data_IF_233883956497
#
_entry.id   IF_233883956497
#
_cell.length_a   1.000
_cell.length_b   1.000
_cell.length_c   1.000
_cell.angle_alpha   90.00
_cell.angle_beta   90.00
_cell.angle_gamma   90.00
#
_symmetry.space_group_name_H-M   'P 1'
#
loop_
_entity.id
_entity.type
_entity.pdbx_description
1 polymer ?
#
# COMPACT_ATOMS: atom_id res chain seq x y z
N UNK A 1 -18.53 4.59 0.96
CA UNK A 1 -17.62 4.88 1.57
C UNK A 1 -16.17 4.26 1.99
N UNK A 2 -15.00 4.32 1.76
CA UNK A 2 -14.54 3.10 2.25
C UNK A 2 -13.76 3.83 3.27
N UNK A 3 -13.70 2.99 4.82
CA UNK A 3 -12.79 3.49 6.02
C UNK A 3 -12.56 2.62 6.52
N UNK A 4 -11.20 3.02 6.60
CA UNK A 4 -10.08 1.90 7.03
C UNK A 4 -9.06 3.05 8.06
N UNK A 5 -8.44 1.98 8.84
CA UNK A 5 -7.05 2.19 9.64
C UNK A 5 -5.87 2.10 9.49
N UNK A 6 -4.63 2.55 9.30
CA UNK A 6 -3.33 2.03 9.74
C UNK A 6 -2.73 1.60 10.98
N UNK A 7 -2.80 0.09 11.35
CA UNK A 7 -2.64 -0.16 13.06
C UNK A 7 -0.64 -0.25 12.53
N UNK A 8 -0.07 0.37 13.93
CA UNK A 8 1.51 0.23 14.16
C UNK A 8 1.77 -0.37 15.43
N UNK A 9 3.19 -1.02 15.41
CA UNK A 9 3.43 -1.01 17.11
C UNK A 9 3.27 -2.79 17.31
N UNK A 10 3.76 -3.25 16.65
CA UNK A 10 3.83 -4.80 16.50
C UNK A 10 5.31 -4.92 16.76
N UNK A 11 5.50 -5.83 17.41
CA UNK A 11 6.93 -6.21 17.91
C UNK A 11 7.87 -6.38 16.68
N UNK A 12 7.47 -7.17 15.97
CA UNK A 12 8.00 -7.46 14.79
C UNK A 12 8.87 -5.85 13.79
N UNK A 13 7.80 -5.18 14.39
CA UNK A 13 8.45 -3.47 13.24
C UNK A 13 9.45 -3.06 13.66
N UNK A 14 10.03 -2.13 12.84
CA UNK A 14 11.15 -1.40 13.05
C UNK A 14 11.20 -0.22 12.24
N UNK A 15 12.27 0.23 12.18
CA UNK A 15 12.46 1.49 11.56
C UNK A 15 12.42 1.35 10.20
N UNK A 16 13.03 0.46 9.97
CA UNK A 16 12.94 -0.05 8.25
C UNK A 16 11.31 -0.16 7.75
N UNK A 17 11.01 -1.02 8.26
CA UNK A 17 9.55 -0.89 7.81
C UNK A 17 8.99 0.21 7.63
N UNK A 18 8.81 0.77 8.72
CA UNK A 18 8.02 2.09 8.83
C UNK A 18 8.21 3.27 7.40
N UNK A 19 9.67 3.05 7.48
CA UNK A 19 10.24 3.82 6.02
C UNK A 19 10.04 3.22 4.70
N UNK A 20 9.99 1.90 4.23
CA UNK A 20 9.93 1.36 3.63
C UNK A 20 8.07 0.90 3.37
N UNK A 21 7.08 1.28 4.38
CA UNK A 21 5.77 1.90 4.13
C UNK A 21 5.63 3.19 3.93
N UNK A 22 6.23 4.21 4.32
CA UNK A 22 6.16 5.11 4.24
C UNK A 22 6.74 5.67 2.59
N UNK A 23 7.35 4.91 1.38
CA UNK A 23 8.12 4.68 0.44
C UNK A 23 6.48 4.55 -0.44
N UNK A 24 6.07 3.55 -0.01
CA UNK A 24 4.91 2.82 -0.24
C UNK A 24 3.88 3.92 -0.46
N UNK A 25 3.38 4.71 0.68
CA UNK A 25 2.40 5.70 0.55
C UNK A 25 3.05 7.12 -0.45
N UNK A 26 3.90 7.22 -0.16
CA UNK A 26 4.00 8.34 -1.12
C UNK A 26 3.76 8.14 -3.33
N UNK A 27 3.32 6.74 -3.07
CA UNK A 27 3.07 5.97 -4.29
C UNK A 27 1.25 5.76 -4.84
N UNK A 28 0.91 5.63 -3.49
CA UNK A 28 -0.96 5.45 -4.03
C UNK A 28 -1.75 6.61 -3.10
N UNK A 29 -0.73 7.63 -3.14
CA UNK A 29 -1.96 8.78 -2.47
C UNK A 29 -2.86 9.23 -3.38
N UNK A 30 -3.31 8.63 -4.39
CA UNK A 30 -4.42 8.37 -5.23
C UNK A 30 -5.55 7.71 -4.52
N UNK A 31 -5.27 6.70 -3.62
CA UNK A 31 -6.19 5.87 -3.46
C UNK A 31 -6.59 6.57 -2.11
N UNK A 32 -8.04 6.30 -1.93
CA UNK A 32 -8.86 6.83 -0.72
C UNK A 32 -7.47 7.17 0.61
N UNK A 33 -7.16 7.62 1.27
CA UNK A 33 -6.08 7.81 2.81
C UNK A 33 -7.02 6.65 3.99
N UNK A 34 -6.37 6.35 5.06
CA UNK A 34 -6.43 5.83 6.15
C UNK A 34 -7.38 7.31 6.72
N UNK A 35 -8.51 6.67 7.38
CA UNK A 35 -9.12 7.74 8.76
C UNK A 35 -7.86 8.05 10.01
N UNK A 36 -7.48 6.86 10.68
CA UNK A 36 -6.46 7.06 11.64
C UNK A 36 -5.12 6.14 11.28
N UNK A 37 -4.26 6.50 12.10
CA UNK A 37 -2.71 5.92 12.66
C UNK A 37 -3.04 5.51 14.28
N UNK A 38 -2.95 4.25 14.32
CA UNK A 38 -3.30 3.82 15.74
C UNK A 38 -2.26 2.86 15.68
N UNK A 39 -1.81 2.91 16.94
CA UNK A 39 -0.92 2.07 18.10
C UNK A 39 -1.82 0.80 18.33
N UNK A 40 -1.39 -0.09 17.86
CA UNK A 40 -1.51 -1.91 18.27
C UNK A 40 -1.67 -1.75 20.18
N UNK A 41 -2.89 -1.84 20.53
CA UNK A 41 -3.34 -1.61 22.03
C UNK A 41 -3.25 -3.32 22.81
N UNK A 42 -2.90 -3.28 23.79
CA UNK A 42 -3.70 -4.85 24.40
C UNK A 42 -4.65 -4.64 24.68
N UNK A 43 -5.92 -5.43 24.95
CA UNK A 43 -6.83 -5.20 25.05
C UNK A 43 -7.14 -6.63 25.84
N UNK A 44 -7.94 -6.64 26.80
CA UNK A 44 -8.01 -8.09 27.45
C UNK A 44 -8.75 -8.90 26.72
N UNK A 45 -8.44 -10.03 27.12
CA UNK A 45 -8.79 -11.14 26.10
C UNK A 45 -8.28 -11.47 24.52
N UNK A 46 -7.12 -10.03 24.02
CA UNK A 46 -6.17 -10.51 22.96
C UNK A 46 -5.34 -11.38 22.88
N UNK A 47 -4.35 -11.34 21.93
CA UNK A 47 -3.65 -12.27 22.26
C UNK A 47 -2.48 -11.43 23.10
N UNK A 48 -2.31 -10.17 22.42
CA UNK A 48 -1.07 -9.65 23.12
C UNK A 48 -1.78 -9.42 24.53
N UNK A 49 -2.91 -9.84 25.51
CA UNK A 49 -2.65 -10.18 26.98
C UNK A 49 -2.28 -11.40 27.11
N UNK A 50 -2.78 -12.31 26.44
CA UNK A 50 -3.16 -13.97 27.04
C UNK A 50 -1.32 -14.21 26.85
N UNK A 51 -1.04 -13.83 25.98
CA UNK A 51 0.61 -14.67 25.30
C UNK A 51 1.47 -13.52 25.65
N UNK A 52 1.72 -12.39 26.05
CA UNK A 52 2.70 -11.26 25.91
C UNK A 52 3.84 -11.33 25.27
N UNK A 53 4.48 -12.58 25.73
CA UNK A 53 5.80 -13.19 25.76
C UNK A 53 5.86 -13.23 24.12
N UNK A 54 5.00 -14.19 23.92
CA UNK A 54 5.21 -14.52 21.80
C UNK A 54 4.91 -13.70 21.16
N UNK A 55 4.67 -11.82 21.18
CA UNK A 55 4.58 -10.60 20.63
C UNK A 55 5.89 -9.87 21.38
N UNK A 56 6.22 -9.98 22.28
CA UNK A 56 7.85 -9.16 22.68
C UNK A 56 6.87 -8.31 23.55
N UNK A 57 6.05 -8.60 23.99
CA UNK A 57 5.57 -7.48 25.16
C UNK A 57 5.99 -8.21 26.54
N UNK A 58 6.01 -6.97 27.48
CA UNK A 58 6.55 -7.50 28.74
C UNK A 58 5.72 -6.47 29.81
N UNK A 59 5.64 -6.29 31.11
CA UNK A 59 5.28 -5.32 32.44
C UNK A 59 4.03 -4.88 31.75
N UNK A 60 2.64 -5.80 31.40
CA UNK A 60 1.40 -5.61 31.03
C UNK A 60 0.83 -5.27 32.23
N UNK A 61 0.45 -3.74 32.38
CA UNK A 61 -0.27 -3.23 33.02
C UNK A 61 -1.66 -2.50 32.63
N UNK A 62 -2.94 -2.18 33.45
CA UNK A 62 -3.48 -1.24 33.58
C UNK A 62 -3.60 -0.33 32.56
N UNK A 63 -4.09 0.43 31.60
CA UNK A 63 -4.28 1.62 31.25
C UNK A 63 -4.13 2.66 32.22
N UNK A 64 -3.38 3.69 32.20
CA UNK A 64 -3.08 4.89 33.26
C UNK A 64 -4.50 5.53 33.46
N UNK A 65 -5.07 5.71 32.27
CA UNK A 65 -6.55 6.19 32.88
C UNK A 65 -7.52 5.42 34.15
N UNK A 66 -7.58 4.49 33.99
CA UNK A 66 -7.93 3.82 35.35
C UNK A 66 -7.90 4.27 36.57
N UNK A 67 -6.48 4.91 36.53
CA UNK A 67 -6.08 5.01 38.09
C UNK A 67 -6.61 6.92 38.24
N UNK A 68 -6.37 7.51 36.89
CA UNK A 68 -7.18 8.96 37.01
C UNK A 68 -8.86 8.78 37.64
N UNK A 69 -9.87 7.98 37.37
CA UNK A 69 -11.33 7.64 37.66
C UNK A 69 -11.38 6.64 38.45
N UNK A 70 -10.84 5.76 39.41
CA UNK A 70 -10.73 4.74 40.54
C UNK A 70 -9.49 4.69 40.92
N UNK A 71 -10.41 5.00 41.95
CA UNK A 71 -9.17 5.01 43.56
C UNK A 71 -9.06 3.82 44.37
N UNK A 72 -8.73 2.69 43.11
CA UNK A 72 -8.56 1.19 43.50
C UNK A 72 -7.00 0.92 43.78
N UNK A 73 -6.50 0.00 44.52
CA UNK A 73 -5.02 -1.05 44.19
C UNK A 73 -5.04 -1.35 42.83
N UNK A 74 -3.69 -1.49 42.63
CA UNK A 74 -3.73 -1.78 40.98
C UNK A 74 -3.99 -3.46 41.15
N UNK A 75 -4.06 -4.02 41.92
CA UNK A 75 -4.37 -5.54 42.14
C UNK A 75 -6.26 -5.83 41.54
N UNK A 76 -6.79 -4.74 41.73
CA UNK A 76 -8.27 -3.91 41.28
C UNK A 76 -8.41 -3.82 39.88
N UNK A 77 -7.58 -2.97 39.58
CA UNK A 77 -7.65 -2.35 38.59
C UNK A 77 -7.20 -3.10 37.24
N UNK A 78 -6.14 -4.32 37.91
CA UNK A 78 -6.04 -5.35 37.14
C UNK A 78 -7.12 -6.53 36.80
N UNK A 79 -8.13 -6.41 37.94
CA UNK A 79 -9.58 -6.87 37.07
C UNK A 79 -10.44 -6.10 36.69
N UNK A 80 -10.86 -4.94 36.91
CA UNK A 80 -11.31 -4.08 36.36
C UNK A 80 -11.17 -3.73 34.70
N UNK A 81 -9.92 -3.69 34.43
CA UNK A 81 -9.24 -2.92 33.22
C UNK A 81 -10.20 -3.84 32.25
N UNK A 82 -9.95 -3.21 31.12
CA UNK A 82 -10.31 -3.84 29.43
C UNK A 82 -8.99 -3.30 28.80
N UNK A 83 -8.56 -2.23 28.86
CA UNK A 83 -6.90 -1.90 28.16
C UNK A 83 -5.94 -2.33 28.65
N UNK A 84 -4.68 -2.16 28.18
CA UNK A 84 -3.51 -2.51 29.05
C UNK A 84 -2.47 -1.75 28.74
N UNK A 85 -1.16 -1.40 28.96
CA UNK A 85 -0.19 -1.11 28.31
C UNK A 85 0.90 -2.42 28.33
N UNK A 86 2.02 -2.44 27.03
CA UNK A 86 2.83 -3.46 27.59
C UNK A 86 4.08 -2.81 26.99
N UNK A 87 4.84 -2.99 27.42
CA UNK A 87 6.32 -2.24 26.98
C UNK A 87 7.24 -3.48 25.60
N UNK A 88 7.72 -3.13 25.04
CA UNK A 88 8.41 -3.86 23.97
C UNK A 88 10.05 -4.35 24.96
N UNK A 89 10.16 -5.90 24.79
CA UNK A 89 11.22 -6.23 25.55
C UNK A 89 12.49 -5.73 24.75
N UNK A 90 12.30 -5.53 23.07
CA UNK A 90 13.48 -5.00 22.76
C UNK A 90 14.22 -3.02 23.36
N UNK A 91 12.77 -2.79 24.27
CA UNK A 91 13.07 -1.43 24.96
C UNK A 91 12.68 -0.15 23.45
N UNK A 92 12.40 0.01 22.64
CA UNK A 92 11.69 0.69 21.54
C UNK A 92 10.81 1.12 22.02
N UNK A 93 10.41 2.51 21.24
CA UNK A 93 8.95 3.01 21.93
C UNK A 93 8.62 3.24 20.03
N UNK A 94 7.49 2.23 19.63
CA UNK A 94 7.00 2.23 18.77
C UNK A 94 6.37 3.51 18.14
N UNK A 95 6.14 4.40 19.13
CA UNK A 95 5.74 5.90 18.42
C UNK A 95 6.64 6.56 18.22
N UNK A 96 8.02 6.42 18.26
CA UNK A 96 9.29 7.20 17.87
C UNK A 96 9.83 6.94 16.58
N UNK A 97 9.62 5.26 16.46
CA UNK A 97 9.95 4.75 15.13
C UNK A 97 8.64 5.11 14.05
N UNK A 98 7.35 5.01 14.56
CA UNK A 98 6.50 5.07 13.79
C UNK A 98 6.51 6.93 12.85
N UNK A 99 7.15 7.46 13.44
CA UNK A 99 7.24 8.85 12.74
C UNK A 99 7.06 8.97 11.26
N UNK A 100 8.00 8.09 10.31
CA UNK A 100 7.79 8.38 9.43
C UNK A 100 6.83 8.35 8.42
N UNK A 101 6.02 6.89 8.99
CA UNK A 101 5.05 6.55 8.91
C UNK A 101 3.53 7.77 8.99
N UNK A 102 3.53 8.05 10.33
CA UNK A 102 2.81 9.21 10.67
C UNK A 102 2.62 10.40 9.52
N UNK A 103 4.11 10.87 8.98
CA UNK A 103 4.20 12.06 8.67
C UNK A 103 3.82 11.67 6.90
N UNK A 104 4.47 10.65 6.84
CA UNK A 104 3.58 9.80 5.30
C UNK A 104 2.43 9.79 5.22
N UNK A 105 1.32 9.78 6.20
CA UNK A 105 -0.01 9.33 6.48
C UNK A 105 -0.75 10.89 6.54
N UNK A 106 0.37 11.92 6.41
CA UNK A 106 -0.14 13.41 6.73
C UNK A 106 -0.36 13.73 5.64
N UNK A 107 0.87 13.78 4.82
CA UNK A 107 1.16 14.03 3.77
C UNK A 107 0.14 13.58 2.50
N UNK A 108 -0.41 12.29 2.67
CA UNK A 108 -1.44 11.39 1.66
C UNK A 108 -2.87 11.90 2.19
N UNK A 109 -2.84 12.43 3.63
CA UNK A 109 -4.20 13.18 3.53
C UNK A 109 -4.49 14.60 3.00
N UNK A 110 -3.34 15.17 3.33
CA UNK A 110 -3.33 16.61 2.59
C UNK A 110 -3.50 16.43 0.12
N UNK A 111 -2.71 15.69 0.28
CA UNK A 111 -2.54 15.55 -0.96
C UNK A 111 -3.35 14.59 -1.71
N UNK A 112 -4.32 13.75 -1.32
CA UNK A 112 -5.37 12.85 -2.09
C UNK A 112 -6.03 13.65 -2.82
N UNK A 113 -6.53 14.33 -2.15
CA UNK A 113 -8.26 15.26 -2.77
C UNK A 113 -7.81 15.90 -4.32
N UNK A 114 -6.69 15.96 -4.87
CA UNK A 114 -6.05 16.66 -5.80
C UNK A 114 -5.27 15.81 -6.86
N UNK A 115 -4.36 14.61 -6.01
CA UNK A 115 -4.10 12.77 -6.63
C UNK A 115 -5.03 12.40 -7.43
N UNK A 116 -4.57 12.14 -8.33
CA UNK A 116 -4.73 11.11 -9.19
C UNK A 116 -3.96 10.27 -9.99
N UNK A 117 -4.13 8.77 -9.94
CA UNK A 117 -3.46 8.02 -10.96
C UNK A 117 -4.66 7.43 -11.84
N UNK A 118 -4.74 7.34 -13.03
CA UNK A 118 -6.23 7.23 -13.65
C UNK A 118 -5.57 5.97 -14.95
N UNK A 119 -6.29 4.99 -15.32
CA UNK A 119 -6.41 4.40 -16.68
C UNK A 119 -7.26 4.90 -17.26
N UNK A 120 -7.30 4.75 -18.70
CA UNK A 120 -8.22 4.54 -19.57
C UNK A 120 -7.68 4.15 -20.74
N UNK A 121 -8.83 3.25 -21.34
CA UNK A 121 -8.65 2.75 -22.97
C UNK A 121 -8.81 3.81 -24.15
N UNK A 122 -7.79 3.62 -24.79
CA UNK A 122 -7.97 4.74 -26.53
C UNK A 122 -8.00 4.28 -27.17
N UNK A 123 -8.97 2.80 -27.26
CA UNK A 123 -8.97 2.02 -28.45
C UNK A 123 -7.81 1.50 -29.00
N UNK A 124 -7.57 0.51 -30.42
CA UNK A 124 -5.97 0.51 -30.74
C UNK A 124 -5.23 -0.22 -29.89
N UNK A 125 -5.13 -1.09 -28.68
CA UNK A 125 -4.39 -1.57 -27.95
C UNK A 125 -4.14 -0.75 -27.18
N UNK A 126 -4.85 0.62 -27.23
CA UNK A 126 -3.56 1.86 -26.46
C UNK A 126 -4.45 2.06 -24.78
N UNK A 127 -3.86 1.85 -23.74
CA UNK A 127 -4.06 2.66 -22.40
C UNK A 127 -3.22 4.08 -22.15
N UNK A 128 -4.23 4.67 -21.41
CA UNK A 128 -3.46 6.39 -21.17
C UNK A 128 -2.95 6.38 -19.97
N UNK A 129 -2.67 6.35 -19.43
CA UNK A 129 -2.15 6.81 -17.92
C UNK A 129 -2.00 8.13 -17.66
N UNK A 130 -3.47 8.66 -16.76
CA UNK A 130 -3.21 10.01 -16.25
C UNK A 130 -2.25 9.93 -15.14
N UNK A 131 -1.87 10.58 -14.47
CA UNK A 131 -0.78 11.21 -13.56
C UNK A 131 -0.37 12.48 -12.74
N UNK A 132 -1.40 12.83 -11.78
CA UNK A 132 -1.13 14.15 -11.41
C UNK A 132 -1.01 14.26 -9.72
N UNK A 133 -0.25 12.68 -9.17
CA UNK A 133 0.35 12.72 -8.14
C UNK A 133 1.54 13.80 -7.80
N UNK A 134 2.05 14.25 -6.74
CA UNK A 134 3.07 14.90 -6.26
C UNK A 134 4.23 14.28 -6.96
N UNK A 135 3.76 12.90 -6.81
CA UNK A 135 5.31 11.65 -7.58
C UNK A 135 5.86 11.65 -8.80
N UNK A 136 4.46 12.10 -9.58
CA UNK A 136 4.42 11.88 -11.17
C UNK A 136 5.79 12.27 -11.87
N UNK A 137 6.08 11.91 -12.44
CA UNK A 137 7.29 12.38 -13.61
C UNK A 137 6.49 12.66 -14.53
N UNK A 138 5.12 12.35 -15.23
CA UNK A 138 4.70 12.88 -16.36
C UNK A 138 3.51 12.85 -15.93
N UNK A 139 2.81 14.29 -16.67
CA UNK A 139 1.61 13.89 -16.62
C UNK A 139 0.71 13.08 -17.53
N UNK A 140 1.10 12.39 -18.49
CA UNK A 140 0.30 11.78 -19.33
C UNK A 140 1.35 10.23 -19.80
N UNK A 141 0.86 9.30 -19.85
CA UNK A 141 1.87 7.81 -20.25
C UNK A 141 0.98 7.37 -21.40
N UNK A 142 1.53 7.13 -22.39
CA UNK A 142 1.10 6.00 -23.47
C UNK A 142 1.22 4.67 -23.25
N UNK A 143 0.81 3.62 -23.10
CA UNK A 143 1.10 2.07 -23.21
C UNK A 143 0.43 1.68 -24.16
N UNK A 144 0.76 0.89 -25.04
CA UNK A 144 0.42 0.16 -26.42
C UNK A 144 0.58 -0.91 -26.74
N UNK A 145 0.08 -1.81 -27.37
CA UNK A 145 0.03 -3.39 -27.66
C UNK A 145 -0.13 -4.06 -26.16
N UNK A 146 1.19 -4.76 -26.37
CA UNK A 146 1.70 -5.68 -25.06
C UNK A 146 1.79 -4.91 -24.01
N UNK A 147 2.19 -3.79 -24.01
CA UNK A 147 2.60 -3.36 -23.13
C UNK A 147 1.62 -2.62 -22.34
N UNK A 148 0.61 -2.26 -22.78
CA UNK A 148 -0.71 -2.05 -22.05
C UNK A 148 -1.42 -3.70 -21.77
N UNK A 149 -1.34 -4.98 -22.20
CA UNK A 149 -2.14 -5.90 -21.96
C UNK A 149 -0.79 -6.54 -20.63
N UNK A 150 0.39 -6.10 -20.21
CA UNK A 150 0.93 -6.61 -19.29
C UNK A 150 0.36 -6.04 -18.14
N UNK A 151 0.50 -4.65 -18.12
CA UNK A 151 -0.20 -3.86 -17.56
C UNK A 151 -1.52 -3.50 -17.02
N UNK A 152 -2.81 -4.35 -17.86
CA UNK A 152 -3.61 -4.27 -17.28
C UNK A 152 -3.96 -6.15 -16.73
N UNK A 153 -3.00 -6.66 -17.29
CA UNK A 153 -3.25 -8.27 -16.75
C UNK A 153 -2.55 -7.64 -14.89
N UNK A 154 -1.67 -6.62 -14.49
CA UNK A 154 -1.16 -6.59 -13.26
C UNK A 154 -2.35 -5.78 -12.52
N UNK A 155 -3.32 -5.44 -13.19
CA UNK A 155 -4.77 -5.05 -12.10
C UNK A 155 -4.71 -6.30 -10.71
N UNK A 156 -4.26 -6.87 -11.11
CA UNK A 156 -3.83 -8.19 -9.62
C UNK A 156 -2.75 -8.43 -9.45
N UNK A 157 -2.06 -8.59 -7.82
CA UNK A 157 -0.81 -8.91 -7.91
C UNK A 157 -0.15 -9.76 -8.42
N UNK A 158 0.45 -9.77 -9.84
CA UNK A 158 0.72 -11.18 -10.86
C UNK A 158 2.56 -10.93 -10.00
N UNK A 159 3.23 -12.72 -9.95
CA UNK A 159 4.61 -12.86 -9.77
C UNK A 159 4.83 -12.66 -11.46
N UNK A 160 6.42 -12.60 -11.10
CA UNK A 160 7.06 -12.17 -12.34
C UNK A 160 7.09 -13.41 -13.19
N UNK A 161 6.89 -14.78 -13.18
CA UNK A 161 6.78 -15.81 -13.75
C UNK A 161 5.10 -16.06 -14.15
N UNK A 162 4.12 -15.59 -13.47
CA UNK A 162 2.69 -15.51 -14.81
C UNK A 162 2.70 -14.34 -15.85
N UNK A 163 3.54 -13.54 -15.31
CA UNK A 163 4.08 -12.33 -16.23
C UNK A 163 4.72 -12.60 -17.89
N UNK A 164 5.81 -13.34 -17.81
CA UNK A 164 6.30 -14.37 -18.62
C UNK A 164 5.39 -15.10 -19.66
N UNK A 165 4.74 -15.88 -18.99
CA UNK A 165 3.73 -17.05 -19.05
C UNK A 165 2.52 -16.56 -20.11
N UNK A 166 2.13 -15.16 -19.41
CA UNK A 166 1.23 -14.32 -19.99
C UNK A 166 1.45 -13.57 -21.15
N UNK A 167 2.30 -12.97 -21.27
CA UNK A 167 3.06 -12.71 -22.46
C UNK A 167 3.74 -13.71 -23.56
N UNK A 168 4.12 -15.40 -23.13
CA UNK A 168 3.77 -15.61 -24.06
C UNK A 168 2.85 -16.21 -24.62
N UNK A 169 1.75 -16.32 -24.17
CA UNK A 169 0.49 -16.62 -24.54
C UNK A 169 -0.19 -16.07 -25.70
N UNK A 170 0.27 -14.76 -25.37
CA UNK A 170 -0.07 -13.32 -26.09
C UNK A 170 0.56 -13.26 -27.39
N UNK A 171 2.01 -13.57 -27.55
CA UNK A 171 2.72 -13.84 -29.02
C UNK A 171 2.31 -15.01 -28.90
N UNK A 172 1.81 -15.88 -28.97
CA UNK A 172 1.15 -17.13 -29.94
C UNK A 172 -0.04 -17.14 -30.05
N UNK A 173 -0.80 -16.16 -29.59
CA UNK A 173 -2.28 -16.03 -30.43
C UNK A 173 -2.06 -14.71 -30.96
N UNK A 174 -1.33 -14.16 -31.61
CA UNK A 174 -0.94 -13.06 -32.65
C UNK A 174 -0.20 -13.44 -33.70
N UNK A 175 -1.21 -13.37 -34.73
CA UNK A 175 -0.42 -13.25 -36.48
C UNK A 175 0.45 -12.56 -36.55
N UNK A 176 0.78 -11.43 -35.96
CA UNK A 176 1.14 -10.11 -36.36
C UNK A 176 3.25 -10.00 -35.91
N UNK A 177 3.68 -9.79 -37.19
CA UNK A 177 5.23 -9.81 -36.58
C UNK A 177 5.26 -8.50 -35.64
N UNK A 178 4.67 -7.62 -35.40
CA UNK A 178 4.83 -6.38 -34.07
C UNK A 178 4.91 -7.20 -32.76
N UNK A 179 4.32 -8.22 -32.65
CA UNK A 179 4.48 -9.21 -31.41
C UNK A 179 5.67 -10.03 -30.85
N UNK A 180 6.77 -9.98 -32.06
CA UNK A 180 7.60 -11.15 -31.97
C UNK A 180 8.96 -10.65 -31.59
N UNK A 181 9.26 -10.92 -30.97
CA UNK A 181 10.45 -10.67 -29.86
C UNK A 181 10.26 -9.75 -28.64
N UNK A 182 9.50 -9.69 -27.50
CA UNK A 182 9.06 -9.39 -26.52
C UNK A 182 9.70 -10.15 -25.16
N UNK A 183 11.23 -10.33 -25.36
CA UNK A 183 11.76 -10.76 -24.87
C UNK A 183 12.21 -10.91 -22.95
N UNK A 184 12.26 -11.65 -22.17
CA UNK A 184 12.32 -11.26 -20.29
C UNK A 184 13.68 -9.91 -20.69
N UNK A 185 14.50 -9.78 -21.81
CA UNK A 185 15.31 -8.44 -21.26
C UNK A 185 14.15 -7.41 -21.45
N UNK A 186 13.50 -7.18 -22.44
CA UNK A 186 12.19 -6.16 -22.78
C UNK A 186 11.31 -5.88 -21.16
N UNK A 187 10.60 -7.08 -21.13
CA UNK A 187 9.54 -7.29 -20.13
C UNK A 187 10.16 -6.55 -18.79
N UNK A 188 11.70 -6.52 -18.15
CA UNK A 188 12.04 -6.76 -17.22
C UNK A 188 12.45 -4.89 -16.84
N UNK A 189 13.08 -4.48 -18.14
CA UNK A 189 12.73 -2.93 -18.68
C UNK A 189 11.75 -1.95 -18.29
N UNK A 190 11.27 -2.73 -19.37
CA UNK A 190 9.17 -2.20 -18.72
C UNK A 190 9.08 -2.22 -17.41
N UNK A 191 8.87 -3.20 -16.57
CA UNK A 191 8.58 -3.39 -15.54
C UNK A 191 9.56 -2.37 -14.40
N UNK A 192 10.80 -2.27 -14.73
CA UNK A 192 11.72 -1.00 -14.31
C UNK A 192 11.46 0.02 -14.08
N UNK A 193 10.83 0.43 -15.87
CA UNK A 193 10.54 2.13 -15.86
C UNK A 193 8.93 2.27 -14.90
N UNK A 194 8.66 1.20 -14.93
CA UNK A 194 7.03 1.01 -14.35
C UNK A 194 7.31 1.44 -12.82
N UNK A 195 8.03 0.69 -12.54
CA UNK A 195 8.48 0.91 -11.03
C UNK A 195 9.21 2.65 -10.56
N UNK A 196 10.04 2.94 -11.57
CA UNK A 196 10.84 4.14 -11.52
C UNK A 196 10.03 5.56 -11.65
N UNK A 197 8.51 5.17 -12.59
CA UNK A 197 7.52 6.00 -12.93
C UNK A 197 6.59 6.26 -11.90
N UNK A 198 6.71 5.09 -10.31
CA UNK A 198 5.72 4.77 -9.46
C UNK A 198 4.23 4.10 -10.33
N UNK A 199 4.15 3.62 -11.19
CA UNK A 199 2.37 3.14 -11.87
C UNK A 199 3.14 1.53 -11.74
N UNK A 200 3.56 0.83 -10.50
CA UNK A 200 3.24 0.10 -10.09
C UNK A 200 4.01 -0.11 -8.58
N UNK A 201 3.45 -1.05 -7.99
CA UNK A 201 3.84 -1.45 -6.66
C UNK A 201 4.86 -3.28 -6.60
N UNK A 202 5.80 -3.32 -6.25
CA UNK A 202 6.28 -4.59 -6.09
C UNK A 202 6.00 -5.23 -4.56
N UNK A 203 5.62 -6.11 -3.88
CA UNK A 203 5.05 -6.22 -2.54
C UNK A 203 5.03 -7.83 -3.02
N UNK A 204 5.73 -8.61 -1.82
CA UNK A 204 6.14 -9.98 -1.68
C UNK A 204 6.37 -10.59 -3.22
N UNK A 205 6.87 -10.27 -3.61
CA UNK A 205 7.33 -10.77 -5.07
C UNK A 205 6.31 -10.53 -6.46
N UNK A 206 4.92 -9.74 -5.78
CA UNK A 206 4.20 -9.35 -7.10
C UNK A 206 4.03 -8.21 -7.24
N UNK A 207 4.07 -8.22 -8.54
CA UNK A 207 3.84 -6.68 -9.47
C UNK A 207 2.50 -6.24 -9.23
N UNK A 208 2.02 -5.06 -8.55
CA UNK A 208 0.86 -4.54 -9.11
C UNK A 208 0.60 -3.30 -9.97
N UNK A 209 -0.40 -2.96 -10.67
CA UNK A 209 -0.66 -1.82 -11.58
C UNK A 209 -1.26 -0.85 -10.30
N UNK A 210 -1.18 0.18 -10.45
CA UNK A 210 -1.54 0.85 -9.38
C UNK A 210 -2.55 2.16 -10.01
N UNK A 211 -2.58 1.81 -11.10
CA UNK A 211 -3.48 3.36 -12.22
C UNK A 211 -5.12 2.79 -11.77
N UNK A 212 -5.98 3.33 -11.34
CA UNK A 212 -7.04 2.96 -11.40
C UNK A 212 -7.68 3.26 -12.42
N UNK A 213 -8.45 2.08 -12.95
CA UNK A 213 -9.38 2.46 -14.20
C UNK A 213 -10.60 3.09 -14.04
N UNK A 214 -10.83 4.08 -15.16
CA UNK A 214 -12.08 4.97 -15.28
C UNK A 214 -12.61 4.58 -16.08
N UNK A 215 -14.20 4.24 -15.78
CA UNK A 215 -15.04 3.89 -17.23
C UNK A 215 -14.96 5.03 -17.96
N UNK A 216 -15.35 4.54 -19.53
CA UNK A 216 -15.72 5.50 -20.54
C UNK A 216 -16.71 6.72 -19.99
N UNK A 217 -17.49 6.53 -19.14
CA UNK A 217 -18.67 7.24 -18.68
C UNK A 217 -17.88 8.63 -18.24
N UNK A 218 -16.88 8.33 -17.88
CA UNK A 218 -16.26 9.19 -16.77
C UNK A 218 -15.62 10.22 -17.39
N UNK A 219 -15.73 11.98 -16.97
CA UNK A 219 -15.16 13.26 -17.29
C UNK A 219 -13.45 12.75 -17.41
N UNK A 220 -13.01 12.35 -17.27
CA UNK A 220 -11.46 11.62 -17.57
C UNK A 220 -11.38 10.79 -18.44
N UNK A 221 -12.17 9.88 -18.90
CA UNK A 221 -12.32 9.54 -19.95
C UNK A 221 -12.28 10.20 -21.43
N UNK A 222 -13.18 11.54 -21.19
CA UNK A 222 -13.48 12.06 -22.28
C UNK A 222 -12.55 12.96 -22.23
N UNK A 223 -11.47 13.29 -21.57
CA UNK A 223 -10.68 14.38 -21.64
C UNK A 223 -9.07 13.73 -22.14
N UNK A 224 -9.32 12.05 -21.95
CA UNK A 224 -8.18 11.17 -21.89
C UNK A 224 -8.05 10.73 -23.64
N UNK A 225 -9.61 11.33 -24.15
CA UNK A 225 -9.84 11.04 -25.99
C UNK A 225 -10.15 12.68 -26.72
N UNK A 226 -10.11 13.54 -25.81
CA UNK A 226 -10.46 15.09 -26.74
C UNK A 226 -8.56 15.44 -26.93
#
# INVERSE_FOLDING_TARGET
EVKWNILYGFASENERVYRDLAALIDRIVHLVPPMAIGRVRVDRFSPFFERPAEFGLIDIRPAEAFRFVYPFPDESLARLAYYFRGRHASGNDPASLAGPLREAVARWQEVHPVSRLAAADQGDDTLIITDTRPCASRFQIRLKGIEAEIYRFCDTGRSRRAIVEHVRDLEASSSTEATNGFGPSALEKVIRRWNDDALIAEIDGRILALAVRVPEQSELYRAAHS
#
